data_IF_635942305937
#
_entry.id   IF_635942305937
#
_cell.length_a   1.000
_cell.length_b   1.000
_cell.length_c   1.000
_cell.angle_alpha   90.00
_cell.angle_beta   90.00
_cell.angle_gamma   90.00
#
_symmetry.space_group_name_H-M   'P 1'
#
loop_
_entity.id
_entity.type
_entity.pdbx_description
1 polymer ?
#
# COMPACT_ATOMS: atom_id res chain seq x y z
N UNK A 1 36.85 -25.32 -21.60
CA UNK A 1 36.62 -26.81 -22.71
C UNK A 1 34.99 -26.39 -22.97
N UNK A 2 34.56 -26.61 -23.90
CA UNK A 2 33.04 -26.68 -24.20
C UNK A 2 32.22 -27.96 -23.32
N UNK A 3 31.28 -27.01 -23.17
CA UNK A 3 30.19 -28.38 -22.12
C UNK A 3 30.09 -29.52 -22.79
N UNK A 4 29.94 -29.81 -24.25
CA UNK A 4 29.17 -30.73 -24.71
C UNK A 4 30.76 -31.65 -25.50
N UNK A 5 31.93 -31.22 -24.90
CA UNK A 5 33.26 -31.95 -24.87
C UNK A 5 33.45 -32.57 -23.84
N UNK A 6 32.98 -31.77 -22.60
CA UNK A 6 32.80 -32.51 -21.11
C UNK A 6 32.15 -33.80 -21.16
N UNK A 7 30.87 -33.33 -21.20
CA UNK A 7 29.66 -34.21 -21.03
C UNK A 7 30.00 -35.70 -22.38
N UNK A 8 30.79 -35.45 -23.37
CA UNK A 8 31.38 -36.93 -24.39
C UNK A 8 32.63 -37.70 -23.44
N UNK A 9 33.15 -36.92 -22.55
CA UNK A 9 34.39 -37.58 -21.40
C UNK A 9 33.45 -38.61 -20.72
N UNK A 10 32.22 -38.36 -20.63
CA UNK A 10 31.76 -39.17 -19.43
C UNK A 10 31.54 -40.38 -19.96
N UNK A 11 31.51 -41.80 -19.47
CA UNK A 11 31.14 -43.20 -19.51
C UNK A 11 29.54 -43.27 -19.38
N UNK A 12 29.27 -44.20 -20.24
CA UNK A 12 28.03 -44.65 -20.17
C UNK A 12 27.17 -45.07 -18.56
N UNK A 13 28.42 -44.99 -17.47
CA UNK A 13 28.10 -45.52 -15.93
C UNK A 13 27.66 -43.84 -15.60
N UNK A 14 28.35 -43.18 -15.40
CA UNK A 14 28.14 -41.42 -15.18
C UNK A 14 27.34 -41.02 -15.96
N UNK A 15 26.74 -41.40 -16.98
CA UNK A 15 25.68 -41.16 -17.70
C UNK A 15 24.09 -40.85 -17.23
N UNK A 16 24.46 -42.36 -16.88
CA UNK A 16 23.25 -42.78 -16.53
C UNK A 16 23.00 -42.48 -14.55
N UNK A 17 24.05 -42.40 -13.87
CA UNK A 17 24.02 -41.51 -12.26
C UNK A 17 23.62 -40.71 -12.69
N UNK A 18 23.90 -39.72 -13.64
CA UNK A 18 23.47 -38.10 -14.09
C UNK A 18 22.03 -38.07 -13.95
N UNK A 19 21.78 -38.98 -14.92
CA UNK A 19 20.32 -39.18 -14.86
C UNK A 19 19.04 -39.51 -13.80
N UNK A 20 19.90 -39.99 -12.82
CA UNK A 20 19.16 -40.64 -11.68
C UNK A 20 19.11 -39.23 -10.26
N UNK A 21 19.78 -38.24 -10.53
CA UNK A 21 19.77 -37.04 -9.60
C UNK A 21 18.86 -35.70 -10.22
N UNK A 22 18.11 -35.20 -9.86
CA UNK A 22 17.25 -34.23 -10.13
C UNK A 22 17.83 -33.01 -9.64
N UNK A 23 17.83 -31.91 -11.04
CA UNK A 23 18.49 -30.40 -10.71
C UNK A 23 16.87 -29.78 -10.40
N UNK A 24 16.68 -29.66 -9.22
CA UNK A 24 15.39 -28.99 -8.34
C UNK A 24 15.75 -27.72 -9.14
N UNK A 25 16.37 -26.58 -8.78
CA UNK A 25 16.53 -25.67 -9.28
C UNK A 25 17.65 -25.36 -9.99
N UNK A 26 17.77 -24.67 -10.98
CA UNK A 26 18.93 -23.86 -11.81
C UNK A 26 18.52 -22.35 -12.48
N UNK A 27 19.70 -21.88 -11.62
CA UNK A 27 19.09 -20.01 -11.89
C UNK A 27 20.47 -19.84 -12.56
N UNK A 28 20.79 -19.05 -13.48
CA UNK A 28 21.33 -17.50 -13.67
C UNK A 28 21.99 -17.02 -12.43
N UNK A 29 22.34 -16.64 -11.93
CA UNK A 29 22.85 -15.04 -11.26
C UNK A 29 23.24 -14.14 -11.56
N UNK A 30 24.40 -14.65 -12.82
CA UNK A 30 25.42 -13.13 -13.57
C UNK A 30 25.21 -14.06 -14.76
N UNK A 31 25.78 -13.60 -16.13
CA UNK A 31 25.83 -13.43 -17.29
C UNK A 31 27.26 -14.55 -17.25
N UNK A 32 26.85 -15.82 -17.23
CA UNK A 32 27.38 -17.20 -17.65
C UNK A 32 27.57 -17.98 -16.16
N UNK A 33 27.22 -17.40 -14.90
CA UNK A 33 27.17 -18.28 -13.48
C UNK A 33 25.73 -18.59 -13.54
N UNK A 34 26.26 -20.07 -13.66
CA UNK A 34 24.82 -20.91 -13.26
C UNK A 34 25.39 -21.62 -11.54
N UNK A 35 23.60 -21.17 -10.86
CA UNK A 35 23.53 -21.77 -9.41
C UNK A 35 22.38 -22.60 -9.60
N UNK A 36 22.84 -24.23 -8.98
CA UNK A 36 21.74 -24.88 -9.02
C UNK A 36 21.96 -25.99 -7.86
N UNK A 37 20.87 -26.37 -7.25
CA UNK A 37 20.57 -27.52 -6.15
C UNK A 37 20.32 -29.06 -6.69
N UNK A 38 21.07 -29.67 -6.45
CA UNK A 38 20.79 -31.17 -7.11
C UNK A 38 20.73 -32.01 -5.93
N UNK A 39 19.33 -32.75 -6.30
CA UNK A 39 18.96 -33.79 -5.08
C UNK A 39 19.50 -35.06 -5.58
N UNK A 40 20.15 -35.60 -5.02
CA UNK A 40 20.40 -37.19 -4.65
C UNK A 40 20.17 -38.12 -3.22
N UNK A 41 18.85 -38.82 -3.61
CA UNK A 41 18.24 -39.04 -2.59
C UNK A 41 17.91 -38.24 -1.44
N UNK A 42 18.25 -38.39 -0.20
CA UNK A 42 18.05 -37.32 0.96
C UNK A 42 18.98 -36.08 1.07
N UNK A 43 19.78 -35.90 0.14
CA UNK A 43 20.53 -34.90 0.52
C UNK A 43 20.34 -33.86 -0.69
N UNK A 44 20.89 -32.25 -0.57
CA UNK A 44 20.57 -31.83 -1.39
C UNK A 44 21.91 -31.22 -1.81
N UNK A 45 22.58 -30.63 -2.87
CA UNK A 45 24.05 -30.25 -2.96
C UNK A 45 24.18 -29.01 -4.06
N UNK A 46 24.79 -28.25 -3.78
CA UNK A 46 25.34 -26.60 -3.85
C UNK A 46 25.80 -26.77 -5.32
N UNK A 47 25.91 -26.75 -6.71
CA UNK A 47 26.83 -27.02 -7.72
C UNK A 47 26.47 -25.23 -8.07
N UNK A 48 27.49 -25.09 -8.49
CA UNK A 48 27.85 -23.66 -9.22
C UNK A 48 28.54 -24.04 -10.86
N UNK A 49 28.38 -23.39 -11.67
CA UNK A 49 28.87 -23.33 -13.04
C UNK A 49 29.21 -21.85 -13.79
N UNK A 50 30.31 -21.53 -14.00
CA UNK A 50 31.19 -20.19 -14.63
C UNK A 50 31.46 -20.86 -15.53
N UNK A 51 30.24 -20.50 -17.01
CA UNK A 51 30.57 -20.09 -18.53
C UNK A 51 31.02 -18.87 -19.12
N UNK A 52 32.03 -19.30 -20.06
CA UNK A 52 32.29 -17.93 -20.94
C UNK A 52 31.95 -18.29 -21.86
N UNK A 53 30.51 -17.66 -22.90
CA UNK A 53 29.88 -18.21 -23.38
C UNK A 53 29.54 -19.91 -23.79
N UNK A 54 30.44 -21.15 -24.20
CA UNK A 54 29.66 -22.05 -24.35
C UNK A 54 30.82 -23.18 -24.03
N UNK A 55 32.32 -21.86 -23.40
CA UNK A 55 33.13 -22.58 -22.63
C UNK A 55 33.22 -22.52 -20.71
N UNK A 56 33.12 -23.65 -20.06
CA UNK A 56 33.42 -23.70 -19.20
C UNK A 56 34.48 -23.17 -18.32
N UNK A 57 34.47 -22.54 -17.64
CA UNK A 57 35.48 -21.44 -17.00
C UNK A 57 35.89 -22.35 -15.41
N UNK A 58 35.09 -22.24 -14.66
CA UNK A 58 35.12 -22.94 -13.17
C UNK A 58 33.52 -23.89 -12.83
N UNK A 59 34.16 -24.94 -12.22
CA UNK A 59 33.01 -25.73 -11.69
C UNK A 59 33.34 -25.77 -10.15
N UNK A 60 32.15 -25.61 -9.13
CA UNK A 60 32.04 -25.97 -7.86
C UNK A 60 31.21 -26.91 -7.47
N UNK A 61 30.81 -27.89 -6.34
CA UNK A 61 29.62 -28.56 -6.19
C UNK A 61 30.61 -29.16 -4.46
N UNK A 62 29.58 -28.71 -3.64
CA UNK A 62 29.87 -28.73 -2.23
C UNK A 62 29.65 -31.12 -1.73
N UNK A 63 29.36 -31.59 -2.73
CA UNK A 63 29.54 -32.77 -2.56
C UNK A 63 30.92 -33.81 -2.32
N UNK A 64 32.24 -33.33 -1.99
CA UNK A 64 33.36 -33.33 -1.72
C UNK A 64 34.30 -34.48 -2.47
N UNK A 65 33.55 -34.96 -3.68
CA UNK A 65 34.27 -35.49 -4.72
C UNK A 65 35.42 -35.01 -5.57
N UNK A 66 36.76 -35.61 -5.68
CA UNK A 66 37.83 -35.43 -6.45
C UNK A 66 38.19 -35.65 -7.33
N UNK A 67 36.50 -36.32 -8.04
CA UNK A 67 36.32 -36.51 -10.04
C UNK A 67 36.59 -35.48 -10.45
N UNK A 68 37.26 -35.47 -11.81
CA UNK A 68 36.89 -33.55 -12.58
C UNK A 68 35.64 -33.29 -13.01
N UNK A 69 34.70 -34.15 -12.97
CA UNK A 69 33.42 -33.72 -12.96
C UNK A 69 32.30 -34.73 -12.19
N UNK A 70 31.98 -34.39 -11.08
CA UNK A 70 30.73 -35.09 -10.63
C UNK A 70 29.18 -35.18 -10.88
N UNK A 71 28.72 -35.99 -9.99
CA UNK A 71 27.09 -36.39 -11.46
C UNK A 71 26.32 -35.24 -11.23
N UNK A 72 26.36 -34.57 -9.87
CA UNK A 72 25.67 -33.23 -9.90
C UNK A 72 26.19 -31.98 -10.79
N UNK A 73 27.37 -32.06 -10.87
CA UNK A 73 27.85 -31.08 -12.23
C UNK A 73 27.48 -31.55 -13.55
N UNK A 74 27.40 -32.74 -13.66
CA UNK A 74 26.90 -33.37 -15.07
C UNK A 74 25.52 -32.91 -15.06
N UNK A 75 24.63 -33.64 -14.32
CA UNK A 75 23.28 -33.16 -14.26
C UNK A 75 22.95 -31.74 -14.56
N UNK A 76 23.59 -30.84 -14.05
CA UNK A 76 23.39 -29.16 -14.18
C UNK A 76 24.07 -28.74 -15.99
N UNK A 77 25.04 -29.48 -16.05
CA UNK A 77 25.54 -29.17 -17.57
C UNK A 77 24.52 -29.76 -18.31
N UNK A 78 24.07 -31.02 -18.27
CA UNK A 78 23.35 -31.50 -19.02
C UNK A 78 22.12 -30.91 -19.23
N UNK A 79 21.48 -30.23 -17.99
CA UNK A 79 20.10 -29.61 -18.14
C UNK A 79 20.08 -28.01 -18.77
N UNK A 80 21.73 -27.29 -18.43
CA UNK A 80 21.78 -25.99 -19.22
C UNK A 80 22.10 -25.87 -21.16
N UNK A 81 22.67 -27.60 -21.48
CA UNK A 81 22.29 -27.79 -22.87
C UNK A 81 20.64 -28.58 -23.33
N UNK A 82 20.24 -28.81 -22.44
CA UNK A 82 19.26 -29.59 -22.75
C UNK A 82 17.71 -27.95 -22.55
N UNK A 83 17.68 -27.29 -21.94
CA UNK A 83 16.91 -26.06 -21.61
C UNK A 83 17.26 -25.04 -23.17
N UNK A 84 18.63 -24.85 -23.85
CA UNK A 84 19.15 -24.36 -24.58
C UNK A 84 19.32 -22.96 -24.18
N UNK A 85 19.85 -22.97 -22.61
CA UNK A 85 20.04 -21.24 -22.44
C UNK A 85 21.55 -21.01 -23.04
N UNK A 86 21.43 -20.23 -24.17
CA UNK A 86 22.14 -19.32 -25.18
C UNK A 86 22.78 -18.24 -24.10
N UNK A 87 24.05 -18.21 -23.30
CA UNK A 87 24.92 -16.82 -23.24
C UNK A 87 24.65 -15.42 -24.40
N UNK A 88 23.12 -15.07 -23.72
CA UNK A 88 22.94 -13.82 -24.77
C UNK A 88 23.66 -12.49 -24.61
N UNK A 89 24.02 -11.82 -25.61
CA UNK A 89 25.44 -10.56 -25.55
C UNK A 89 24.39 -9.32 -24.85
N UNK A 90 25.16 -8.93 -23.76
CA UNK A 90 24.67 -7.53 -23.33
C UNK A 90 23.56 -7.19 -23.36
N UNK A 91 22.80 -7.25 -22.81
CA UNK A 91 21.49 -6.31 -22.83
C UNK A 91 21.35 -6.08 -21.50
N UNK A 92 20.93 -5.26 -20.79
CA UNK A 92 20.98 -4.42 -19.35
C UNK A 92 19.04 -4.77 -19.44
N UNK A 93 18.44 -5.72 -18.93
CA UNK A 93 16.89 -5.83 -18.56
C UNK A 93 16.58 -6.10 -17.50
N UNK A 94 15.44 -5.43 -16.95
CA UNK A 94 15.10 -4.92 -16.06
C UNK A 94 14.90 -6.79 -14.69
N UNK A 95 14.53 -6.62 -14.11
CA UNK A 95 15.08 -7.91 -12.73
C UNK A 95 13.32 -8.13 -12.57
N UNK A 96 13.18 -9.28 -13.36
CA UNK A 96 11.63 -10.29 -13.00
C UNK A 96 11.42 -11.03 -11.95
N UNK A 97 10.78 -10.46 -10.74
CA UNK A 97 9.93 -11.00 -9.49
C UNK A 97 10.22 -12.51 -9.72
N UNK A 98 10.89 -13.17 -8.76
CA UNK A 98 10.40 -14.79 -8.39
C UNK A 98 9.08 -14.73 -8.02
N UNK A 99 8.47 -15.91 -8.40
CA UNK A 99 7.17 -16.02 -8.66
C UNK A 99 6.63 -17.10 -7.23
N UNK A 100 6.00 -16.37 -6.27
CA UNK A 100 5.46 -17.08 -5.17
C UNK A 100 5.67 -18.45 -5.20
N UNK A 101 5.23 -19.33 -4.10
CA UNK A 101 4.76 -20.45 -4.32
C UNK A 101 3.06 -20.38 -4.29
N UNK A 102 2.70 -21.02 -5.01
CA UNK A 102 0.95 -21.42 -5.48
C UNK A 102 0.37 -21.73 -4.20
N UNK A 103 -0.53 -21.20 -3.68
CA UNK A 103 -1.38 -22.08 -2.60
C UNK A 103 -2.67 -22.95 -2.61
N UNK A 104 -3.06 -23.90 -2.41
CA UNK A 104 -3.43 -24.94 -2.24
C UNK A 104 -5.20 -24.54 -2.87
N UNK A 105 -5.74 -23.15 -2.15
CA UNK A 105 -6.30 -22.25 -2.96
C UNK A 105 -6.32 -22.00 -4.18
N UNK A 106 -5.68 -21.10 -4.70
CA UNK A 106 -5.02 -21.16 -6.42
C UNK A 106 -4.51 -21.71 -6.81
N UNK A 107 -4.25 -23.44 -6.54
CA UNK A 107 -4.35 -24.66 -7.09
C UNK A 107 -5.85 -24.74 -7.93
N UNK A 108 -6.52 -24.75 -6.69
CA UNK A 108 -7.76 -25.57 -6.93
C UNK A 108 -9.13 -23.97 -7.63
N UNK A 109 -8.68 -22.75 -7.57
CA UNK A 109 -9.17 -22.02 -8.47
C UNK A 109 -8.93 -22.34 -10.19
N UNK A 110 -7.63 -22.19 -9.96
CA UNK A 110 -7.04 -22.74 -11.45
C UNK A 110 -7.44 -24.13 -12.23
N UNK A 111 -8.04 -24.94 -11.22
CA UNK A 111 -8.28 -26.25 -12.09
C UNK A 111 -9.88 -26.08 -12.49
N UNK A 112 -10.97 -24.91 -11.74
CA UNK A 112 -12.57 -25.04 -11.95
C UNK A 112 -12.47 -24.37 -13.44
N UNK A 113 -13.84 -24.69 -13.81
CA UNK A 113 -14.32 -23.70 -14.62
C UNK A 113 -14.39 -21.96 -14.74
N UNK A 114 -14.54 -21.66 -15.44
CA UNK A 114 -15.05 -19.88 -15.35
C UNK A 114 -16.54 -20.02 -14.91
N UNK A 115 -17.12 -20.94 -15.58
CA UNK A 115 -19.20 -20.87 -15.12
C UNK A 115 -19.10 -21.56 -13.58
N UNK A 116 -18.51 -22.31 -13.40
CA UNK A 116 -18.18 -22.95 -11.95
C UNK A 116 -17.86 -22.08 -11.16
N UNK A 117 -17.01 -21.35 -11.40
CA UNK A 117 -16.46 -20.35 -10.11
C UNK A 117 -17.34 -18.73 -10.50
N UNK A 118 -18.08 -18.82 -11.48
CA UNK A 118 -19.17 -17.67 -11.42
C UNK A 118 -19.98 -17.80 -10.68
N UNK A 119 -20.51 -19.10 -10.29
CA UNK A 119 -21.49 -19.36 -9.95
C UNK A 119 -21.36 -19.70 -8.55
N UNK A 120 -20.42 -20.34 -8.22
CA UNK A 120 -19.65 -20.37 -6.57
C UNK A 120 -19.87 -19.05 -6.14
N UNK A 121 -18.88 -17.98 -6.69
CA UNK A 121 -18.99 -16.37 -6.54
C UNK A 121 -20.33 -16.11 -6.11
N UNK A 122 -21.35 -16.30 -7.22
CA UNK A 122 -22.87 -15.36 -6.63
C UNK A 122 -23.28 -16.10 -5.88
N UNK A 123 -22.96 -17.51 -5.57
CA UNK A 123 -24.10 -17.98 -4.19
C UNK A 123 -23.01 -17.62 -3.23
N UNK A 124 -22.08 -17.69 -2.68
CA UNK A 124 -20.94 -16.60 -2.08
C UNK A 124 -21.88 -15.44 -1.51
N UNK A 125 -22.28 -14.51 -3.03
CA UNK A 125 -22.61 -13.06 -2.48
C UNK A 125 -24.13 -13.20 -1.83
N UNK A 126 -24.41 -13.89 -2.80
CA UNK A 126 -26.09 -14.33 -1.63
C UNK A 126 -26.22 -14.33 -0.12
N UNK A 127 -24.76 -15.12 0.36
CA UNK A 127 -24.56 -15.24 2.24
C UNK A 127 -23.81 -14.20 2.38
N UNK A 128 -22.77 -13.61 1.75
CA UNK A 128 -22.12 -12.64 2.26
C UNK A 128 -22.23 -11.18 1.39
N UNK A 129 -22.91 -10.27 2.09
CA UNK A 129 -23.22 -9.10 0.73
C UNK A 129 -21.78 -8.42 0.93
N UNK A 130 -20.93 -8.23 1.89
CA UNK A 130 -19.70 -7.50 2.08
C UNK A 130 -18.89 -8.03 0.92
N UNK A 131 -18.33 -9.45 1.11
CA UNK A 131 -17.90 -10.35 -0.24
C UNK A 131 -18.17 -9.50 -1.25
N UNK A 132 -19.77 -9.67 -1.62
CA UNK A 132 -20.20 -9.03 -3.08
C UNK A 132 -19.96 -7.71 -3.08
N UNK A 133 -19.94 -6.59 -2.16
CA UNK A 133 -19.47 -5.48 -2.45
C UNK A 133 -18.37 -4.97 -2.71
N UNK A 134 -17.01 -5.61 -1.81
CA UNK A 134 -15.88 -6.14 -2.09
C UNK A 134 -15.59 -6.53 -3.88
N UNK A 135 -15.69 -7.83 -4.55
CA UNK A 135 -15.62 -8.06 -5.62
C UNK A 135 -16.54 -6.92 -6.64
N UNK A 136 -17.68 -6.39 -6.37
CA UNK A 136 -17.96 -5.81 -7.58
C UNK A 136 -16.71 -4.37 -7.58
N UNK A 137 -16.35 -3.85 -5.92
CA UNK A 137 -15.37 -2.73 -6.44
C UNK A 137 -13.78 -3.36 -6.92
N UNK A 138 -13.52 -4.24 -6.75
CA UNK A 138 -12.24 -4.62 -7.64
C UNK A 138 -12.32 -5.05 -9.08
N UNK A 139 -13.76 -4.86 -9.77
CA UNK A 139 -13.20 -5.75 -10.84
C UNK A 139 -14.80 -5.15 -12.36
N UNK A 140 -15.04 -3.97 -11.04
CA UNK A 140 -16.62 -3.12 -12.28
C UNK A 140 -15.09 -1.90 -12.75
N UNK A 141 -14.81 -2.59 -13.97
CA UNK A 141 -14.27 -1.79 -15.32
C UNK A 141 -14.47 -0.53 -15.90
N UNK A 142 -16.06 -0.12 -14.89
CA UNK A 142 -16.14 1.14 -15.32
C UNK A 142 -16.05 1.93 -14.40
N UNK A 143 -15.08 3.00 -15.34
CA UNK A 143 -14.73 4.56 -14.30
C UNK A 143 -15.62 4.52 -13.46
N UNK A 144 -15.62 4.49 -12.09
CA UNK A 144 -16.48 4.71 -11.45
C UNK A 144 -15.62 6.09 -10.91
N UNK A 145 -16.99 7.15 -10.77
CA UNK A 145 -16.77 8.27 -10.60
C UNK A 145 -16.94 8.23 -9.13
N UNK A 146 -16.18 8.67 -8.61
CA UNK A 146 -15.79 8.42 -6.96
C UNK A 146 -16.50 10.10 -6.69
N UNK A 147 -17.62 10.01 -6.18
CA UNK A 147 -18.34 11.12 -5.58
C UNK A 147 -18.83 11.53 -4.29
N UNK A 148 -19.38 12.14 -3.47
CA UNK A 148 -19.52 12.23 -2.45
C UNK A 148 -20.85 11.74 -1.97
N UNK A 149 -21.81 11.57 -3.33
CA UNK A 149 -22.85 10.56 -2.85
C UNK A 149 -22.17 8.98 -2.87
N UNK A 150 -21.72 8.52 -3.62
CA UNK A 150 -20.92 7.37 -3.69
C UNK A 150 -20.57 6.93 -2.49
N UNK A 151 -19.51 7.96 -2.00
CA UNK A 151 -19.35 7.43 -0.77
C UNK A 151 -20.38 7.67 0.78
N UNK A 152 -21.20 8.48 0.64
CA UNK A 152 -22.26 8.49 1.42
C UNK A 152 -23.00 7.26 1.33
N UNK A 153 -23.28 6.58 0.46
CA UNK A 153 -24.33 5.39 0.10
C UNK A 153 -23.44 4.11 0.66
N UNK A 154 -22.18 4.23 0.61
CA UNK A 154 -21.33 2.93 1.07
C UNK A 154 -21.36 3.15 2.62
N UNK A 155 -21.06 3.96 3.25
CA UNK A 155 -21.17 4.34 4.51
C UNK A 155 -22.79 4.23 4.93
N UNK A 156 -23.68 4.58 4.28
CA UNK A 156 -24.83 4.36 5.08
C UNK A 156 -24.80 2.80 4.88
N UNK A 157 -24.63 2.22 3.88
CA UNK A 157 -25.31 0.53 3.44
C UNK A 157 -24.35 -0.32 4.76
N UNK A 158 -22.91 -0.13 5.28
CA UNK A 158 -22.19 -0.51 5.77
C UNK A 158 -22.61 -0.02 7.46
N UNK A 159 -23.38 0.67 7.97
CA UNK A 159 -23.59 1.20 9.34
C UNK A 159 -25.31 0.35 9.37
N UNK A 160 -25.62 0.28 8.17
CA UNK A 160 -27.04 -0.23 8.40
C UNK A 160 -26.95 -1.57 8.53
N UNK A 161 -26.06 -2.58 7.56
CA UNK A 161 -25.27 -3.72 7.87
C UNK A 161 -25.17 -4.51 8.97
N UNK A 162 -23.97 -3.55 9.95
CA UNK A 162 -23.31 -3.67 11.25
C UNK A 162 -24.36 -3.43 12.08
N UNK A 163 -24.62 -2.12 12.36
CA UNK A 163 -25.36 -1.80 13.49
C UNK A 163 -27.34 -1.75 13.38
N UNK A 164 -27.64 -1.96 12.01
CA UNK A 164 -29.10 -2.06 11.92
C UNK A 164 -29.33 -0.88 12.85
N UNK A 165 -30.41 -1.15 13.84
CA UNK A 165 -31.20 0.17 14.80
C UNK A 165 -31.03 0.16 15.60
N UNK A 166 -29.77 -0.20 16.14
CA UNK A 166 -29.20 -0.18 17.44
C UNK A 166 -28.60 1.45 18.08
N UNK A 167 -28.77 1.97 18.69
CA UNK A 167 -28.32 2.98 19.51
C UNK A 167 -27.25 2.76 20.40
N UNK A 168 -27.20 1.35 20.94
CA UNK A 168 -25.74 1.48 21.24
C UNK A 168 -24.90 -0.09 20.86
N UNK A 169 -23.46 0.09 20.27
CA UNK A 169 -22.60 -0.44 20.20
C UNK A 169 -20.95 -0.93 20.86
N UNK A 170 -21.05 -2.46 20.72
CA UNK A 170 -19.86 -2.91 21.09
C UNK A 170 -18.33 -2.68 20.48
N UNK A 171 -17.60 -2.42 21.14
CA UNK A 171 -16.28 -2.34 20.13
C UNK A 171 -16.22 -3.47 18.79
N UNK A 172 -16.26 -4.66 19.36
CA UNK A 172 -16.56 -5.24 17.73
C UNK A 172 -17.45 -5.02 16.74
N UNK A 173 -18.17 -4.98 16.87
CA UNK A 173 -19.29 -4.03 16.41
C UNK A 173 -18.57 -2.82 15.39
N UNK A 174 -18.25 -1.85 16.35
CA UNK A 174 -17.38 -0.80 15.52
C UNK A 174 -16.19 -1.03 15.14
N UNK A 175 -15.07 -2.04 15.50
CA UNK A 175 -14.33 -3.19 14.79
C UNK A 175 -15.05 -3.28 13.18
N UNK A 176 -15.91 -4.19 13.50
CA UNK A 176 -16.31 -5.08 12.11
C UNK A 176 -16.73 -3.28 10.99
N UNK A 177 -17.19 -2.37 11.56
CA UNK A 177 -18.07 -1.59 10.89
C UNK A 177 -16.84 -0.78 10.05
N UNK A 178 -15.07 -0.34 10.74
CA UNK A 178 -13.88 0.25 10.18
C UNK A 178 -13.17 -0.33 9.10
N UNK A 179 -13.56 -1.17 9.86
CA UNK A 179 -12.42 -2.92 9.00
C UNK A 179 -13.26 -2.98 7.43
N UNK A 180 -14.55 -2.75 7.69
CA UNK A 180 -15.39 -3.03 6.49
C UNK A 180 -15.05 -1.49 5.42
N UNK A 181 -15.33 -0.57 6.07
CA UNK A 181 -14.94 0.85 5.11
C UNK A 181 -13.71 0.84 4.56
N UNK A 182 -13.07 0.29 5.59
CA UNK A 182 -11.34 0.25 5.49
C UNK A 182 -10.78 -0.23 3.73
N UNK A 183 -11.77 -1.51 3.63
CA UNK A 183 -12.05 -2.42 2.47
C UNK A 183 -12.75 -1.52 1.44
N UNK A 184 -13.90 -0.82 1.35
CA UNK A 184 -15.12 -0.14 0.80
C UNK A 184 -14.20 0.70 -0.10
N UNK A 185 -13.38 1.32 0.82
CA UNK A 185 -12.84 3.08 0.36
C UNK A 185 -11.23 2.65 0.01
N UNK A 186 -10.47 1.48 0.04
CA UNK A 186 -9.12 1.13 -0.63
C UNK A 186 -9.21 2.01 -1.57
N UNK A 187 -10.30 2.27 -2.97
CA UNK A 187 -10.29 2.87 -4.51
C UNK A 187 -10.37 3.84 -4.39
N UNK A 188 -11.03 4.51 -3.10
CA UNK A 188 -11.37 6.18 -3.19
C UNK A 188 -10.23 6.81 -2.36
N UNK A 189 -9.54 6.17 -1.34
CA UNK A 189 -7.90 7.31 -1.44
C UNK A 189 -6.89 6.42 -2.22
N UNK A 190 -6.61 5.62 -3.18
CA UNK A 190 -6.08 5.89 -4.37
C UNK A 190 -6.91 6.57 -5.37
N UNK A 191 -8.01 6.52 -5.20
CA UNK A 191 -8.32 8.04 -6.23
C UNK A 191 -8.02 9.61 -5.44
N UNK A 192 -8.12 9.85 -4.26
CA UNK A 192 -7.98 10.59 -3.43
C UNK A 192 -6.29 11.37 -3.89
N UNK A 193 -5.61 10.11 -3.80
CA UNK A 193 -4.21 10.10 -3.72
C UNK A 193 -3.56 10.78 -5.28
N UNK A 194 -4.58 10.28 -6.10
CA UNK A 194 -4.10 10.68 -7.46
C UNK A 194 -4.64 12.19 -7.58
N UNK A 195 -5.55 12.71 -7.14
CA UNK A 195 -6.37 14.02 -7.15
C UNK A 195 -6.18 14.75 -5.88
N UNK A 196 -4.82 14.76 -5.58
CA UNK A 196 -4.92 15.75 -4.21
C UNK A 196 -4.76 16.96 -4.84
N UNK A 197 -4.21 17.38 -5.65
CA UNK A 197 -4.15 18.86 -6.41
C UNK A 197 -5.60 19.29 -6.67
N UNK A 198 -6.81 18.95 -6.80
CA UNK A 198 -8.35 18.71 -7.07
C UNK A 198 -9.09 19.11 -5.68
N UNK A 199 -10.39 20.15 -5.66
CA UNK A 199 -11.11 20.04 -4.70
C UNK A 199 -11.61 18.92 -4.32
N UNK A 200 -12.03 17.92 -5.29
CA UNK A 200 -12.70 16.63 -4.96
C UNK A 200 -11.59 15.32 -3.79
N UNK A 201 -10.99 15.83 -3.48
CA UNK A 201 -9.77 15.04 -2.98
C UNK A 201 -10.32 14.96 -1.30
N UNK A 202 -10.05 16.61 -0.99
CA UNK A 202 -11.05 17.25 0.33
C UNK A 202 -12.33 16.98 0.45
N UNK A 203 -12.92 16.56 -0.74
CA UNK A 203 -14.45 16.91 -0.59
C UNK A 203 -14.58 15.32 -0.17
N UNK A 204 -14.12 14.23 -1.03
CA UNK A 204 -14.42 13.01 -0.38
C UNK A 204 -13.67 12.74 1.09
N UNK A 205 -12.83 13.21 1.54
CA UNK A 205 -11.94 13.15 2.38
C UNK A 205 -13.55 13.43 3.96
N UNK A 206 -13.28 14.86 3.31
CA UNK A 206 -14.52 15.37 4.49
C UNK A 206 -15.82 15.02 4.72
N UNK A 207 -15.92 14.53 3.38
CA UNK A 207 -17.56 13.66 3.88
C UNK A 207 -17.45 12.45 4.46
N UNK A 208 -15.88 11.65 4.24
CA UNK A 208 -15.91 10.10 5.45
C UNK A 208 -15.90 10.66 6.60
N UNK A 209 -14.64 11.88 6.83
CA UNK A 209 -14.86 11.87 8.33
C UNK A 209 -16.20 12.69 8.94
N UNK A 210 -17.05 13.19 7.93
CA UNK A 210 -18.34 14.03 8.57
C UNK A 210 -19.25 12.80 9.04
N UNK A 211 -19.64 11.77 7.81
CA UNK A 211 -19.96 10.63 7.91
C UNK A 211 -20.06 9.44 9.38
N UNK A 212 -18.62 9.56 9.52
CA UNK A 212 -18.01 8.89 10.77
C UNK A 212 -18.35 9.34 11.75
N UNK A 213 -18.10 10.73 12.16
CA UNK A 213 -18.79 11.46 13.40
C UNK A 213 -19.80 11.54 13.19
N UNK A 214 -20.87 11.54 12.11
CA UNK A 214 -22.50 11.90 12.73
C UNK A 214 -22.60 10.54 13.23
N UNK A 215 -22.40 9.75 12.79
CA UNK A 215 -22.75 8.06 12.93
C UNK A 215 -22.49 7.72 14.09
N UNK A 216 -21.25 7.97 14.91
CA UNK A 216 -20.12 8.28 15.95
C UNK A 216 -21.33 8.80 17.16
N UNK A 217 -22.07 10.23 16.92
CA UNK A 217 -22.65 10.46 17.78
C UNK A 217 -23.80 10.16 18.11
N UNK A 218 -24.39 9.76 16.61
CA UNK A 218 -25.77 8.85 17.18
C UNK A 218 -25.83 7.33 17.97
N UNK A 219 -24.43 7.14 18.16
CA UNK A 219 -24.52 5.79 19.05
C UNK A 219 -23.97 6.15 20.66
N UNK A 220 -24.02 4.85 21.56
CA UNK A 220 -23.28 4.87 22.70
C UNK A 220 -22.36 4.06 22.51
N UNK A 221 -21.09 4.22 23.26
CA UNK A 221 -20.15 2.97 23.05
C UNK A 221 -19.01 4.01 24.27
N UNK A 222 -17.90 3.02 24.37
CA UNK A 222 -17.07 3.16 24.96
C UNK A 222 -15.49 3.21 24.30
N UNK A 223 -15.81 2.60 22.68
CA UNK A 223 -14.15 2.34 21.87
C UNK A 223 -13.51 3.45 21.76
N UNK A 224 -12.26 3.54 22.13
CA UNK A 224 -11.77 4.41 21.44
C UNK A 224 -11.45 4.43 19.61
N UNK A 225 -11.85 3.45 19.25
CA UNK A 225 -11.43 3.56 17.70
C UNK A 225 -11.83 4.61 16.95
N UNK A 226 -13.25 5.15 17.09
CA UNK A 226 -13.60 6.20 16.27
C UNK A 226 -12.60 7.75 16.45
N UNK A 227 -11.69 7.83 17.43
CA UNK A 227 -10.81 8.56 17.52
C UNK A 227 -9.27 8.18 17.09
N UNK A 228 -8.90 6.86 17.48
CA UNK A 228 -7.63 6.34 16.50
C UNK A 228 -8.21 6.18 14.93
N UNK A 229 -9.36 6.01 14.30
CA UNK A 229 -9.57 6.35 12.79
C UNK A 229 -9.58 7.82 12.40
N UNK A 230 -10.23 8.98 13.18
CA UNK A 230 -9.80 10.43 12.69
C UNK A 230 -8.32 10.62 12.56
N UNK A 231 -7.84 10.09 13.83
CA UNK A 231 -6.25 10.71 14.28
C UNK A 231 -5.03 9.98 12.84
N UNK A 232 -5.90 8.97 12.25
CA UNK A 232 -4.78 8.03 11.36
C UNK A 232 -5.54 8.33 9.88
N UNK A 233 -6.65 8.29 9.72
CA UNK A 233 -7.07 9.20 8.28
C UNK A 233 -6.84 10.22 8.44
N UNK A 234 -6.72 11.24 9.28
CA UNK A 234 -6.49 12.89 9.29
C UNK A 234 -4.57 13.09 8.98
N UNK A 235 -3.97 11.98 9.43
CA UNK A 235 -2.31 12.10 9.37
C UNK A 235 -1.91 11.28 8.14
N UNK A 236 -3.01 10.69 7.64
CA UNK A 236 -2.71 9.76 6.61
C UNK A 236 -3.00 11.41 5.22
N UNK A 237 -4.39 11.59 5.32
CA UNK A 237 -4.46 12.52 4.54
C UNK A 237 -3.38 13.54 3.82
N UNK A 238 -2.67 14.40 5.51
CA UNK A 238 -1.87 15.24 5.88
C UNK A 238 -0.41 14.60 5.24
N UNK A 239 -0.09 13.77 4.86
CA UNK A 239 1.30 13.04 4.55
C UNK A 239 0.75 12.81 2.88
N UNK A 240 -0.23 12.69 2.52
CA UNK A 240 -0.41 12.52 0.93
C UNK A 240 -0.57 13.84 0.50
N UNK A 241 -0.67 15.03 0.84
CA UNK A 241 -1.06 16.22 0.63
C UNK A 241 0.28 17.01 0.72
N UNK A 242 1.08 16.56 1.65
CA UNK A 242 2.62 16.83 1.88
C UNK A 242 3.78 16.69 1.12
N UNK A 243 3.32 15.51 0.10
CA UNK A 243 4.11 14.21 -0.57
C UNK A 243 4.35 14.75 -1.67
N UNK A 244 2.72 16.11 -2.03
CA UNK A 244 2.58 16.62 -3.20
C UNK A 244 4.11 17.47 -4.15
N UNK A 245 3.97 16.90 -5.35
CA UNK A 245 5.75 17.58 -5.98
C UNK A 245 5.49 19.29 -6.54
N UNK A 246 3.84 19.57 -6.67
CA UNK A 246 3.46 20.79 -7.44
C UNK A 246 3.28 21.56 -5.62
N UNK A 247 4.24 22.23 -5.77
CA UNK A 247 4.38 23.30 -4.57
C UNK A 247 3.34 24.39 -4.61
N UNK A 248 2.72 25.19 -5.74
CA UNK A 248 1.79 25.62 -5.86
C UNK A 248 0.18 24.95 -5.88
N UNK A 249 0.37 24.33 -6.29
CA UNK A 249 -0.82 23.13 -6.02
C UNK A 249 -1.41 22.93 -4.52
N UNK A 250 -0.07 22.62 -3.89
CA UNK A 250 -0.04 22.16 -2.19
C UNK A 250 -0.47 23.31 -1.53
N UNK A 251 0.33 24.62 -1.83
CA UNK A 251 -0.15 25.79 -1.18
C UNK A 251 -1.83 26.17 -1.45
N UNK A 252 -1.98 25.97 -2.41
CA UNK A 252 -3.65 25.97 -2.95
C UNK A 252 -4.83 24.97 -2.01
N UNK A 253 -4.45 23.82 -1.93
CA UNK A 253 -5.44 23.33 -1.19
C UNK A 253 -4.51 22.92 0.42
N UNK A 254 -3.80 23.53 1.21
CA UNK A 254 -3.41 23.88 2.09
C UNK A 254 -4.40 25.44 2.95
N UNK A 255 -4.42 26.19 1.28
CA UNK A 255 -4.70 27.76 1.83
C UNK A 255 -6.78 27.47 1.52
N UNK A 256 -7.23 26.55 1.63
CA UNK A 256 -8.41 26.20 1.43
C UNK A 256 -8.81 25.46 2.86
N UNK A 257 -7.67 24.66 3.27
CA UNK A 257 -8.04 24.24 4.53
C UNK A 257 -8.20 24.98 5.50
N UNK A 258 -6.98 25.74 5.82
CA UNK A 258 -7.07 27.56 6.47
C UNK A 258 -8.24 27.94 6.32
N UNK A 259 -9.01 28.60 5.08
CA UNK A 259 -9.97 29.44 5.15
C UNK A 259 -11.28 28.37 5.68
N UNK A 260 -11.16 26.96 5.40
CA UNK A 260 -12.09 26.39 6.20
C UNK A 260 -12.30 26.36 6.96
N UNK A 261 -10.93 26.49 7.95
CA UNK A 261 -11.07 26.74 9.69
C UNK A 261 -11.53 27.55 10.28
N UNK A 262 -11.08 29.10 8.96
CA UNK A 262 -10.85 30.40 9.74
C UNK A 262 -11.74 31.19 9.34
N UNK A 263 -12.16 31.05 8.16
CA UNK A 263 -13.21 32.13 6.93
C UNK A 263 -14.30 31.20 7.28
N UNK A 264 -14.78 29.80 6.91
CA UNK A 264 -16.04 29.28 6.66
C UNK A 264 -16.68 28.58 8.20
N UNK A 265 -17.88 28.75 7.90
CA UNK A 265 -19.07 28.50 9.04
C UNK A 265 -19.29 26.88 8.76
N UNK A 266 -18.62 25.96 8.81
CA UNK A 266 -19.07 24.67 8.48
C UNK A 266 -18.68 23.61 9.78
N UNK A 267 -19.61 22.67 9.78
CA UNK A 267 -20.04 21.65 10.66
C UNK A 267 -18.59 20.25 10.87
N UNK A 268 -17.77 20.55 9.89
CA UNK A 268 -16.54 19.81 10.23
C UNK A 268 -15.38 20.30 10.92
N UNK A 269 -15.53 22.01 11.67
CA UNK A 269 -14.30 22.12 11.86
C UNK A 269 -13.47 21.73 12.53
N UNK A 270 -14.09 20.75 13.84
CA UNK A 270 -12.82 20.07 14.35
C UNK A 270 -12.09 19.13 13.68
N UNK A 271 -12.67 17.96 13.10
CA UNK A 271 -11.74 17.66 11.66
C UNK A 271 -10.80 18.27 10.78
N UNK A 272 -11.45 19.39 10.33
CA UNK A 272 -10.44 20.58 9.81
C UNK A 272 -9.32 21.13 11.06
N UNK A 273 -9.71 21.50 11.88
CA UNK A 273 -8.86 21.83 12.70
C UNK A 273 -7.05 20.43 13.10
N UNK A 274 -7.95 19.02 13.16
CA UNK A 274 -7.00 18.30 13.57
C UNK A 274 -6.38 18.17 11.81
N UNK A 275 -6.94 17.82 11.09
CA UNK A 275 -6.12 18.22 9.65
C UNK A 275 -4.94 19.21 9.83
N UNK A 276 -5.43 20.90 9.71
CA UNK A 276 -4.38 21.73 9.68
C UNK A 276 -3.10 21.72 10.74
N UNK A 277 -3.57 20.92 11.82
CA UNK A 277 -2.39 20.46 12.67
C UNK A 277 -1.43 19.25 12.09
N UNK A 278 -1.96 18.59 11.74
CA UNK A 278 -1.30 17.46 10.88
C UNK A 278 -0.25 17.58 9.87
N UNK A 279 -1.34 18.84 8.98
CA UNK A 279 -0.58 19.25 7.93
C UNK A 279 1.03 20.05 8.16
N UNK A 280 0.94 20.57 9.55
CA UNK A 280 2.11 21.39 9.91
C UNK A 280 2.95 20.39 10.14
N UNK A 281 2.40 19.68 11.17
CA UNK A 281 2.94 18.32 11.87
C UNK A 281 4.40 17.63 11.42
N UNK A 282 3.78 17.37 9.78
CA UNK A 282 4.45 16.69 8.86
C UNK A 282 4.74 17.33 7.96
N UNK A 283 5.01 18.74 7.48
CA UNK A 283 5.61 19.49 6.80
C UNK A 283 6.82 19.64 7.04
N UNK A 284 7.56 19.48 5.95
CA UNK A 284 9.17 20.09 5.99
C UNK A 284 9.34 21.31 6.17
N UNK A 285 10.83 21.59 6.43
CA UNK A 285 11.18 23.31 7.54
C UNK A 285 10.33 23.77 6.13
N UNK A 286 10.65 24.16 4.76
CA UNK A 286 10.32 24.82 3.35
C UNK A 286 8.75 25.02 3.87
N UNK A 287 8.00 23.94 4.08
CA UNK A 287 6.43 23.97 3.76
C UNK A 287 5.92 24.23 4.92
N UNK A 288 6.66 24.05 6.18
CA UNK A 288 6.01 24.89 7.27
C UNK A 288 6.12 26.78 7.29
N UNK A 289 7.07 26.97 6.67
CA UNK A 289 7.09 28.32 6.32
C UNK A 289 6.16 29.18 5.22
N UNK A 290 6.20 28.18 4.72
CA UNK A 290 5.15 28.38 3.65
C UNK A 290 3.82 28.35 4.22
N UNK A 291 3.30 27.24 5.12
CA UNK A 291 2.05 27.13 5.81
C UNK A 291 2.22 28.40 6.78
N UNK A 292 2.90 28.84 7.48
CA UNK A 292 2.97 29.92 8.28
C UNK A 292 2.35 31.14 7.59
N UNK A 293 3.34 31.44 6.46
CA UNK A 293 2.35 32.55 5.97
C UNK A 293 1.56 32.66 5.24
N UNK A 294 1.02 31.82 4.78
CA UNK A 294 -1.16 31.31 4.00
C UNK A 294 -1.56 31.46 6.29
N UNK A 295 -0.82 31.17 7.19
CA UNK A 295 -1.96 30.63 7.99
C UNK A 295 -2.31 32.26 8.27
N UNK A 296 -1.63 33.23 8.30
CA UNK A 296 -1.17 34.47 9.42
C UNK A 296 -2.69 35.55 8.36
N UNK A 297 -2.42 35.68 7.29
CA UNK A 297 -3.67 36.43 6.85
C UNK A 297 -5.52 36.05 7.11
N UNK A 298 -5.67 34.42 7.04
CA UNK A 298 -6.91 34.05 7.49
C UNK A 298 -7.19 33.84 9.04
N UNK A 299 -6.09 33.84 9.99
CA UNK A 299 -6.14 34.17 10.95
C UNK A 299 -6.64 35.64 11.43
N UNK A 300 -5.83 36.44 10.93
CA UNK A 300 -6.05 37.87 11.27
C UNK A 300 -7.53 38.65 10.49
N UNK A 301 -7.90 37.85 9.78
CA UNK A 301 -9.61 38.25 9.26
C UNK A 301 -10.27 37.24 9.89
N UNK A 302 -9.84 36.09 10.93
CA UNK A 302 -11.24 35.12 11.08
C UNK A 302 -12.02 36.20 11.65
N UNK A 303 -13.32 35.30 10.84
CA UNK A 303 -14.28 35.52 11.65
C UNK A 303 -15.01 35.26 13.20
N UNK A 304 -14.12 34.32 13.41
CA UNK A 304 -14.40 33.07 14.78
C UNK A 304 -13.95 33.74 15.80
N UNK A 305 -14.19 33.67 16.86
CA UNK A 305 -13.68 33.60 18.56
C UNK A 305 -12.96 32.80 19.11
N UNK A 306 -11.72 32.91 19.50
CA UNK A 306 -10.93 32.02 20.22
C UNK A 306 -11.92 30.44 21.00
N UNK A 307 -12.88 31.20 21.25
CA UNK A 307 -13.84 30.33 22.52
C UNK A 307 -14.53 29.65 21.00
N UNK A 308 -14.34 29.30 19.99
CA UNK A 308 -15.05 28.56 18.77
C UNK A 308 -13.80 27.16 18.62
N UNK A 309 -12.68 27.35 19.04
CA UNK A 309 -11.97 26.46 18.72
C UNK A 309 -11.24 26.05 20.56
N UNK A 310 -10.93 24.24 20.44
CA UNK A 310 -10.20 23.99 21.36
C UNK A 310 -8.88 24.51 22.09
N UNK A 311 -8.75 24.56 22.98
CA UNK A 311 -7.41 24.96 23.71
C UNK A 311 -6.39 24.52 23.16
N UNK A 312 -6.36 22.92 22.76
CA UNK A 312 -4.91 22.31 22.22
C UNK A 312 -4.67 23.39 20.72
N UNK A 313 -5.73 23.34 20.22
CA UNK A 313 -5.56 24.00 18.78
C UNK A 313 -5.47 25.28 18.52
N UNK A 314 -6.15 26.41 19.61
CA UNK A 314 -5.07 27.55 20.18
C UNK A 314 -3.93 27.71 20.56
N UNK A 315 -3.37 26.66 21.17
CA UNK A 315 -1.95 26.84 21.52
C UNK A 315 -1.47 26.11 20.26
N UNK A 316 -1.24 25.09 19.45
CA UNK A 316 -0.74 25.00 18.24
C UNK A 316 -0.67 26.18 17.53
N UNK A 317 -1.73 27.50 16.88
CA UNK A 317 -1.60 28.17 16.28
C UNK A 317 -0.42 29.84 17.34
N UNK A 318 -0.40 29.10 18.43
CA UNK A 318 -0.01 30.43 18.84
C UNK A 318 1.91 30.15 18.73
N UNK A 319 1.96 28.46 18.79
CA UNK A 319 3.46 28.06 19.10
C UNK A 319 3.56 28.31 17.46
N UNK A 320 2.81 28.18 16.29
CA UNK A 320 3.34 28.65 15.14
C UNK A 320 3.58 30.23 14.92
N UNK A 321 2.79 30.97 15.41
CA UNK A 321 2.94 32.58 15.45
C UNK A 321 4.25 32.70 16.04
N UNK A 322 4.63 32.07 17.32
CA UNK A 322 5.54 32.69 18.06
C UNK A 322 7.04 32.27 17.50
N UNK A 323 6.84 31.28 16.19
CA UNK A 323 7.91 30.34 15.87
C UNK A 323 8.50 31.15 14.66
N UNK A 324 7.35 31.79 14.23
CA UNK A 324 7.33 33.11 12.70
C UNK A 324 7.87 34.50 13.08
N UNK A 325 7.78 34.42 13.99
CA UNK A 325 7.59 36.17 14.62
C UNK A 325 6.53 36.84 13.92
N UNK A 326 5.00 36.28 14.30
CA UNK A 326 3.91 37.18 14.26
C UNK A 326 2.77 37.25 15.31
N UNK A 327 3.22 36.43 16.37
CA UNK A 327 2.29 36.28 17.49
C UNK A 327 1.98 37.90 18.06
N UNK A 328 2.79 39.11 17.72
CA UNK A 328 2.09 40.30 17.98
C UNK A 328 0.70 40.80 17.64
N UNK A 329 0.68 40.37 16.17
CA UNK A 329 -0.05 40.97 14.86
C UNK A 329 -1.74 40.18 14.89
N UNK A 330 -1.16 39.09 15.72
CA UNK A 330 -2.62 38.38 16.25
C UNK A 330 -3.10 38.11 17.27
N UNK A 331 -2.20 39.12 18.44
CA UNK A 331 -2.40 39.06 19.77
C UNK A 331 -4.12 39.53 20.48
N UNK A 332 -4.88 40.11 19.31
CA UNK A 332 -6.28 39.94 19.42
C UNK A 332 -7.39 38.76 19.89
N UNK A 333 -6.30 37.91 18.53
CA UNK A 333 -7.27 36.24 18.60
C UNK A 333 -6.69 35.54 19.65
N UNK A 334 -5.75 35.62 20.37
CA UNK A 334 -4.80 34.87 21.71
C UNK A 334 -6.09 35.85 22.97
N UNK A 335 -6.75 36.94 23.01
CA UNK A 335 -7.76 37.60 24.25
C UNK A 335 -8.59 37.46 24.43
N UNK A 336 -8.45 36.68 26.14
CA UNK A 336 -9.40 35.95 26.76
C UNK A 336 -10.38 37.53 27.35
N UNK A 337 -10.98 37.09 26.41
CA UNK A 337 -12.75 38.02 26.88
C UNK A 337 -12.76 37.88 28.20
N UNK A 338 -13.01 38.84 29.52
CA UNK A 338 -13.34 38.90 30.50
C UNK A 338 -14.83 38.64 30.80
#
# INVERSE_FOLDING_TARGET
MKIQELLKQLTAKEKAQIKAVEVRELDEEDTGHFVAFVDEAEETYDVHIQLNEQSVQQMTCDCGTTQKICIHQGAVLLQITEKGLKVAPTQVVKKRRTKAKQSVSEALVQKQSKEILAQWLIDVFKKNKTLEQQFIVTFSQEKREYTVEYVEEIMQQTFKAVAGKRKTLEGVKIKKILDTLAIAFEPVNDFITVNMDKPIAYELFSKIMLEIQIFDKRISHHSKKFIDFYQSYSTWFALTLNNMQNQLAWQTQVQHVIDRVFLENNTTKTIDCVLLKGIYDYADAKQQKDFAAALYPSVFKTTHTRYDFKVDFISFIRDVALTYDFFDELHLFFKIRA
#
